data_IF_791586168153
#
_entry.id   IF_791586168153
#
_cell.length_a   1.000
_cell.length_b   1.000
_cell.length_c   1.000
_cell.angle_alpha   90.00
_cell.angle_beta   90.00
_cell.angle_gamma   90.00
#
_symmetry.space_group_name_H-M   'P 1'
#
loop_
_entity.id
_entity.type
_entity.pdbx_description
1 polymer ?
#
# COMPACT_ATOMS: atom_id res chain seq x y z
N UNK A 1 8.75 -5.45 24.57
CA UNK A 1 8.41 -4.58 23.01
C UNK A 1 8.46 -5.60 21.40
N UNK A 2 9.02 -5.92 21.14
CA UNK A 2 9.39 -7.06 19.77
C UNK A 2 8.16 -7.47 19.40
N UNK A 3 7.19 -8.19 19.87
CA UNK A 3 5.85 -8.29 19.55
C UNK A 3 4.53 -7.49 19.27
N UNK A 4 4.43 -6.54 20.01
CA UNK A 4 3.80 -5.26 19.99
C UNK A 4 4.21 -4.35 19.01
N UNK A 5 5.51 -4.19 18.39
CA UNK A 5 5.96 -3.62 17.57
C UNK A 5 5.71 -4.18 16.12
N UNK A 6 5.80 -5.84 16.39
CA UNK A 6 5.85 -6.49 15.02
C UNK A 6 3.90 -6.54 14.87
N UNK A 7 3.11 -6.46 15.28
CA UNK A 7 1.91 -6.32 15.65
C UNK A 7 1.45 -5.28 14.90
N UNK A 8 1.93 -4.03 15.56
CA UNK A 8 1.67 -2.73 15.05
C UNK A 8 1.66 -2.36 13.52
N UNK A 9 3.23 -3.40 13.54
CA UNK A 9 3.50 -2.60 11.99
C UNK A 9 2.86 -3.75 10.83
N UNK A 10 2.64 -4.71 11.35
CA UNK A 10 1.22 -5.62 10.48
C UNK A 10 0.20 -5.22 10.36
N UNK A 11 0.11 -4.74 11.49
CA UNK A 11 -2.09 -4.17 11.04
C UNK A 11 -1.67 -2.43 10.20
N UNK A 12 -0.69 -1.83 10.29
CA UNK A 12 -0.18 -0.63 9.37
C UNK A 12 -0.23 -0.73 8.04
N UNK A 13 0.39 -1.90 7.76
CA UNK A 13 0.55 -2.73 6.72
C UNK A 13 -0.69 -2.76 6.03
N UNK A 14 -1.26 -4.12 7.04
CA UNK A 14 -2.78 -4.37 6.25
C UNK A 14 -3.88 -3.01 5.94
N UNK A 15 -3.82 -2.24 6.64
CA UNK A 15 -4.58 -0.93 6.65
C UNK A 15 -4.21 -0.16 5.30
N UNK A 16 -3.05 -0.31 4.84
CA UNK A 16 -2.76 0.30 3.41
C UNK A 16 -3.84 -0.43 2.46
N UNK A 17 -3.63 -1.83 2.64
CA UNK A 17 -4.31 -2.64 1.50
C UNK A 17 -6.07 -2.30 1.45
N UNK A 18 -6.60 -2.23 2.76
CA UNK A 18 -8.09 -1.94 2.57
C UNK A 18 -8.06 -0.40 2.13
N UNK A 19 -7.29 0.71 2.54
CA UNK A 19 -7.40 2.26 1.88
C UNK A 19 -7.04 1.92 0.08
N UNK A 20 -6.13 0.91 -0.15
CA UNK A 20 -5.84 0.96 -1.82
C UNK A 20 -7.24 0.49 -2.59
N UNK A 21 -8.13 -0.22 -1.22
CA UNK A 21 -9.20 -0.75 -1.85
C UNK A 21 -8.59 -1.93 -2.68
N UNK A 22 -7.78 -2.70 -2.23
CA UNK A 22 -7.02 -3.81 -3.18
C UNK A 22 -7.85 -5.13 -2.61
N UNK A 23 -8.06 -5.07 -1.09
CA UNK A 23 -8.85 -6.42 -0.44
C UNK A 23 -10.29 -6.50 -1.12
N UNK A 24 -11.06 -5.40 -1.24
CA UNK A 24 -12.22 -5.16 -2.40
C UNK A 24 -12.42 -5.69 -3.19
N UNK A 25 -11.51 -5.48 -4.26
CA UNK A 25 -11.36 -5.86 -5.57
C UNK A 25 -10.75 -7.00 -6.05
N UNK A 26 -10.62 -7.66 -4.81
CA UNK A 26 -10.20 -9.56 -5.19
C UNK A 26 -10.67 -10.31 -4.02
N UNK A 27 -12.22 -9.35 -3.18
CA UNK A 27 -12.71 -10.21 -2.19
C UNK A 27 -11.62 -10.69 -1.06
N UNK A 28 -11.13 -10.43 -0.50
CA UNK A 28 -10.19 -10.95 0.38
C UNK A 28 -8.88 -12.16 0.26
N UNK A 29 -8.90 -12.15 -1.49
CA UNK A 29 -8.30 -13.08 -1.64
C UNK A 29 -6.85 -12.78 -1.39
N UNK A 30 -5.93 -13.63 -0.34
CA UNK A 30 -4.43 -13.08 -0.12
C UNK A 30 -3.94 -13.66 -0.99
N UNK A 31 -4.15 -14.53 -1.87
CA UNK A 31 -3.37 -15.01 -2.99
C UNK A 31 -2.75 -14.03 -4.48
N UNK A 32 -4.11 -13.64 -4.37
CA UNK A 32 -4.35 -12.60 -5.22
C UNK A 32 -4.29 -11.09 -4.98
N UNK A 33 -3.94 -10.41 -3.71
CA UNK A 33 -3.86 -9.65 -3.13
C UNK A 33 -1.68 -9.52 -3.26
N UNK A 34 -1.13 -10.58 -2.65
CA UNK A 34 0.04 -11.01 -2.53
C UNK A 34 0.89 -11.17 -4.31
N UNK A 35 -0.10 -11.19 -5.38
CA UNK A 35 0.29 -11.55 -6.75
C UNK A 35 0.13 -9.81 -7.18
N UNK A 36 -1.08 -9.48 -6.75
CA UNK A 36 -0.78 -7.73 -7.09
C UNK A 36 0.81 -7.06 -6.84
N UNK A 37 0.94 -7.39 -5.23
CA UNK A 37 1.96 -6.86 -5.09
C UNK A 37 3.40 -7.18 -5.65
N UNK A 38 3.44 -8.63 -5.63
CA UNK A 38 4.73 -9.00 -6.79
C UNK A 38 4.40 -8.61 -7.91
N UNK A 39 3.48 -8.08 -8.37
CA UNK A 39 3.41 -7.74 -9.87
C UNK A 39 4.05 -5.77 -9.89
N UNK A 40 3.72 -5.66 -8.67
CA UNK A 40 4.31 -3.87 -8.40
C UNK A 40 5.81 -4.11 -7.85
N UNK A 41 6.10 -5.39 -7.76
CA UNK A 41 7.89 -5.29 -7.91
C UNK A 41 8.26 -5.33 -8.94
N UNK A 42 8.07 -6.13 -9.99
CA UNK A 42 8.27 -6.60 -11.31
C UNK A 42 8.29 -5.15 -12.13
N UNK A 43 7.09 -4.44 -11.86
CA UNK A 43 6.89 -3.17 -12.77
C UNK A 43 8.06 -2.25 -12.28
N UNK A 44 8.65 -2.22 -10.75
CA UNK A 44 9.43 -1.35 -10.87
C UNK A 44 10.97 -1.43 -11.31
N UNK A 45 11.20 -2.92 -12.02
CA UNK A 45 12.21 -3.37 -12.45
C UNK A 45 13.37 -2.89 -11.74
N UNK A 46 14.81 -2.74 -12.31
CA UNK A 46 16.11 -2.41 -11.76
C UNK A 46 16.29 -0.99 -11.72
N UNK A 47 16.60 -0.99 -13.82
CA UNK A 47 16.83 0.57 -14.15
C UNK A 47 15.86 1.75 -13.55
N UNK A 48 14.92 1.53 -13.27
CA UNK A 48 13.85 2.58 -13.59
C UNK A 48 13.42 2.66 -11.68
N UNK A 49 13.55 1.78 -11.28
CA UNK A 49 13.34 1.61 -9.81
C UNK A 49 13.08 2.75 -8.72
N UNK A 50 14.06 3.46 -9.00
CA UNK A 50 14.13 4.91 -8.39
C UNK A 50 13.06 5.67 -8.60
N UNK A 51 12.49 6.07 -9.94
CA UNK A 51 11.47 6.86 -11.18
C UNK A 51 10.55 6.22 -10.70
N UNK A 52 10.00 5.18 -10.47
CA UNK A 52 8.70 3.63 -9.91
C UNK A 52 8.38 4.59 -8.26
N UNK A 53 9.16 4.67 -7.67
CA UNK A 53 9.48 4.07 -6.41
C UNK A 53 9.13 6.09 -5.90
N UNK A 54 9.32 6.97 -6.73
CA UNK A 54 9.41 8.23 -6.26
C UNK A 54 7.72 8.82 -7.10
N UNK A 55 7.69 7.99 -7.96
CA UNK A 55 5.99 8.09 -8.52
C UNK A 55 5.12 7.52 -7.88
N UNK A 56 5.55 6.48 -6.77
CA UNK A 56 4.53 6.03 -6.16
C UNK A 56 4.10 6.65 -4.76
N UNK A 57 5.44 6.93 -4.29
CA UNK A 57 5.57 7.81 -3.11
C UNK A 57 4.16 9.47 -3.33
N UNK A 58 4.64 10.04 -4.38
CA UNK A 58 3.68 11.18 -4.47
C UNK A 58 2.26 10.89 -4.50
N UNK A 59 1.83 9.78 -5.40
CA UNK A 59 0.54 9.22 -5.21
C UNK A 59 0.12 8.90 -4.13
N UNK A 60 0.62 8.11 -3.50
CA UNK A 60 0.33 7.70 -2.24
C UNK A 60 0.06 8.93 -0.96
N UNK A 61 0.97 10.09 -0.92
CA UNK A 61 0.90 11.36 -0.72
C UNK A 61 -0.46 12.50 -1.03
N UNK A 62 -0.90 12.21 -2.20
CA UNK A 62 -1.53 12.90 -2.50
C UNK A 62 -3.01 11.97 -2.27
N UNK A 63 -3.23 10.66 -2.29
CA UNK A 63 -3.72 10.15 -1.54
C UNK A 63 -4.27 10.71 -0.27
N UNK A 64 -3.61 10.30 0.55
CA UNK A 64 -3.34 10.74 2.20
C UNK A 64 -4.07 11.67 2.52
N UNK A 65 -2.98 13.01 1.85
CA UNK A 65 -3.62 14.06 1.85
C UNK A 65 -5.79 14.29 1.24
N UNK A 66 -5.73 13.69 0.61
CA UNK A 66 -7.01 13.96 -0.10
C UNK A 66 -8.15 13.08 1.19
N UNK A 67 -7.38 11.88 1.78
CA UNK A 67 -8.44 11.14 2.75
C UNK A 67 -8.62 12.10 3.90
N UNK A 68 -7.39 13.12 4.27
CA UNK A 68 -7.79 13.73 5.60
C UNK A 68 -8.43 14.96 5.41
N UNK A 69 -8.24 15.70 4.00
CA UNK A 69 -9.49 16.62 3.83
C UNK A 69 -10.28 16.08 3.77
N UNK A 70 -11.19 15.09 3.42
CA UNK A 70 -12.44 14.01 3.58
C UNK A 70 -13.24 13.84 4.85
N UNK A 71 -12.05 14.24 6.05
CA UNK A 71 -12.27 13.84 6.94
C UNK A 71 -12.57 14.82 8.16
N UNK A 72 -11.96 16.14 7.67
CA UNK A 72 -12.23 17.29 8.36
C UNK A 72 -13.47 18.04 7.98
N UNK A 73 -14.09 17.83 7.10
CA UNK A 73 -15.30 18.46 6.47
C UNK A 73 -16.91 17.49 6.96
#
# INVERSE_FOLDING_TARGET
MKRRERTRRLIELGGLIVKARLDALVDDDRAAIYGALLGLVQQAGEERRGEEIALWRRKGKRAFDSEEKRRDL
#
